data_IF_734509493362
#
_entry.id   IF_734509493362
#
_cell.length_a   1.000
_cell.length_b   1.000
_cell.length_c   1.000
_cell.angle_alpha   90.00
_cell.angle_beta   90.00
_cell.angle_gamma   90.00
#
_symmetry.space_group_name_H-M   'P 1'
#
loop_
_entity.id
_entity.type
_entity.pdbx_description
1 polymer ?
#
# COMPACT_ATOMS: atom_id res chain seq x y z
N UNK A 1 1.58 5.92 -5.29
CA UNK A 1 1.81 6.97 -4.84
C UNK A 1 2.04 8.11 -6.21
N UNK A 2 3.52 7.87 -6.79
CA UNK A 2 4.23 8.50 -7.85
C UNK A 2 2.76 8.83 -9.30
N UNK A 3 1.82 8.04 -9.50
CA UNK A 3 0.71 8.05 -10.11
C UNK A 3 -0.44 8.37 -10.16
N UNK A 4 -0.74 8.92 -8.75
CA UNK A 4 -1.93 9.59 -8.10
C UNK A 4 -1.47 11.26 -8.09
N UNK A 5 -0.47 11.87 -9.01
CA UNK A 5 -0.30 13.35 -8.94
C UNK A 5 -0.08 14.31 -7.53
N UNK A 6 0.60 13.54 -6.65
CA UNK A 6 1.26 13.82 -5.62
C UNK A 6 2.38 14.36 -5.92
N UNK A 7 2.83 15.69 -5.61
CA UNK A 7 3.62 16.41 -5.65
C UNK A 7 5.29 16.21 -5.02
N UNK A 8 4.59 15.99 -3.95
CA UNK A 8 5.79 15.54 -3.17
C UNK A 8 5.55 14.55 -2.14
N UNK A 9 6.22 13.09 -2.13
CA UNK A 9 6.76 12.51 -0.84
C UNK A 9 7.27 12.49 0.05
N UNK A 10 6.39 12.47 1.37
CA UNK A 10 8.02 12.25 2.48
C UNK A 10 7.14 10.90 3.60
N UNK A 11 8.45 10.25 3.85
CA UNK A 11 8.65 8.85 4.16
C UNK A 11 8.87 9.37 6.04
N UNK A 12 8.33 8.64 6.76
CA UNK A 12 8.76 8.89 8.13
C UNK A 12 9.20 7.85 8.38
N UNK A 13 10.10 7.64 8.87
CA UNK A 13 10.57 6.33 9.36
C UNK A 13 11.38 6.57 10.97
N UNK A 14 11.12 5.31 11.58
CA UNK A 14 11.55 4.82 13.05
C UNK A 14 12.17 3.89 13.75
N UNK A 15 11.44 2.58 13.67
CA UNK A 15 12.64 1.51 13.97
C UNK A 15 13.16 0.92 12.95
N UNK A 16 13.99 0.41 12.52
CA UNK A 16 14.66 -0.19 11.50
C UNK A 16 15.30 0.65 10.42
N UNK A 17 15.12 1.69 10.25
CA UNK A 17 15.23 3.17 9.83
C UNK A 17 16.07 2.86 8.48
N UNK A 18 17.55 2.34 9.19
CA UNK A 18 18.63 2.37 7.81
C UNK A 18 18.14 1.25 6.91
N UNK A 19 17.18 0.09 7.11
CA UNK A 19 16.77 -0.79 6.23
C UNK A 19 15.89 -0.55 5.28
N UNK A 20 15.22 0.57 5.75
CA UNK A 20 14.11 1.41 4.93
C UNK A 20 14.77 2.21 4.19
N UNK A 21 15.86 2.78 4.69
CA UNK A 21 16.77 4.48 4.01
C UNK A 21 16.81 3.41 2.75
N UNK A 22 18.03 2.19 3.12
CA UNK A 22 18.66 1.67 1.95
C UNK A 22 17.54 1.23 1.29
N UNK A 23 16.05 0.99 0.99
CA UNK A 23 15.16 0.07 0.30
C UNK A 23 14.78 1.56 -0.74
N UNK A 24 14.65 2.39 -0.37
CA UNK A 24 14.24 3.72 -0.97
C UNK A 24 15.55 4.68 -1.96
N UNK A 25 16.49 3.70 -1.52
CA UNK A 25 18.05 4.56 -2.56
C UNK A 25 17.53 4.48 -4.22
N UNK A 26 17.32 5.53 -4.78
CA UNK A 26 17.34 5.43 -6.28
C UNK A 26 15.71 6.55 -6.10
N UNK A 27 14.81 6.44 -5.22
CA UNK A 27 13.43 6.90 -5.08
C UNK A 27 13.60 8.23 -4.78
N UNK A 28 12.77 9.10 -5.79
CA UNK A 28 12.24 10.23 -5.37
C UNK A 28 11.19 10.67 -4.33
N UNK A 29 11.97 10.92 -2.66
CA UNK A 29 11.13 11.19 -1.73
C UNK A 29 12.08 11.79 -0.34
N UNK A 30 11.29 12.66 0.30
CA UNK A 30 12.04 13.12 1.69
C UNK A 30 11.82 12.00 2.44
N UNK A 31 12.95 11.72 3.24
CA UNK A 31 13.28 11.04 4.66
C UNK A 31 12.82 11.93 5.72
N UNK A 32 12.60 11.59 6.60
CA UNK A 32 11.98 12.06 8.18
C UNK A 32 12.33 11.05 9.31
N UNK A 33 13.05 11.51 10.10
CA UNK A 33 13.10 10.85 11.35
C UNK A 33 12.26 10.71 12.10
N UNK A 34 11.81 10.30 12.76
CA UNK A 34 10.83 10.29 13.83
C UNK A 34 11.66 9.32 14.99
N UNK A 35 12.07 10.32 16.18
CA UNK A 35 13.08 9.40 16.90
C UNK A 35 12.85 8.82 17.98
N UNK A 36 11.77 9.17 18.56
CA UNK A 36 10.62 8.22 19.48
C UNK A 36 9.62 8.03 18.96
N UNK A 37 9.19 7.24 19.28
CA UNK A 37 8.11 6.53 18.73
C UNK A 37 6.74 6.68 19.96
N UNK A 38 6.24 8.23 19.93
CA UNK A 38 5.48 8.71 20.54
C UNK A 38 4.35 8.97 20.01
N UNK A 39 4.10 8.04 19.08
CA UNK A 39 2.60 7.79 18.62
C UNK A 39 2.61 8.64 16.95
N UNK A 40 1.69 8.57 16.42
CA UNK A 40 1.26 8.54 14.82
C UNK A 40 1.25 10.24 14.59
N UNK A 41 0.52 10.57 15.37
CA UNK A 41 0.22 12.32 15.43
C UNK A 41 1.87 13.38 15.87
N UNK A 42 2.82 12.17 16.51
CA UNK A 42 4.57 12.78 16.61
C UNK A 42 5.00 12.45 15.63
N UNK A 43 4.95 11.09 14.69
CA UNK A 43 4.95 10.85 13.22
C UNK A 43 5.21 11.85 12.40
N UNK A 44 3.48 12.32 11.82
CA UNK A 44 3.13 13.64 11.28
C UNK A 44 4.23 14.77 11.58
N UNK A 45 4.32 14.81 12.72
CA UNK A 45 4.46 16.34 13.42
C UNK A 45 6.49 16.55 13.26
N UNK A 46 6.80 15.38 12.93
CA UNK A 46 8.54 15.12 12.61
C UNK A 46 8.69 15.65 11.09
N UNK A 47 7.61 15.77 10.54
CA UNK A 47 7.86 16.15 8.91
C UNK A 47 7.58 17.82 9.39
N UNK A 48 6.79 18.40 10.46
CA UNK A 48 6.32 20.08 10.22
C UNK A 48 7.05 20.57 9.28
N UNK A 49 8.39 20.82 9.31
CA UNK A 49 9.32 21.89 8.59
C UNK A 49 9.16 21.72 7.17
N UNK A 50 8.58 20.45 6.81
CA UNK A 50 8.22 20.34 5.52
C UNK A 50 6.93 20.67 4.61
N UNK A 51 6.14 20.61 5.96
CA UNK A 51 4.63 20.80 5.90
C UNK A 51 4.15 21.77 5.69
N UNK A 52 5.08 23.05 6.44
CA UNK A 52 5.13 24.71 6.76
C UNK A 52 5.04 25.48 5.61
N UNK A 53 4.81 25.89 5.41
CA UNK A 53 4.51 26.87 4.07
C UNK A 53 3.78 26.45 2.68
N UNK A 54 3.10 25.26 2.45
CA UNK A 54 2.37 24.71 1.82
C UNK A 54 0.83 24.94 1.90
N UNK A 55 -0.12 25.43 1.06
CA UNK A 55 -1.27 25.85 1.10
C UNK A 55 -2.38 24.72 0.61
N UNK A 56 -1.64 23.53 -0.26
CA UNK A 56 -2.36 22.29 -0.54
C UNK A 56 -2.97 21.66 0.36
N UNK A 57 -3.41 20.81 0.17
CA UNK A 57 -3.62 19.79 0.79
C UNK A 57 -2.43 18.51 1.24
N UNK A 58 -2.39 17.63 2.33
CA UNK A 58 -1.57 16.58 2.68
C UNK A 58 -2.19 15.46 2.42
N UNK A 59 -2.01 13.96 2.41
CA UNK A 59 -2.52 13.23 2.23
C UNK A 59 -1.55 12.13 3.33
N UNK A 60 -1.81 11.56 4.37
CA UNK A 60 -1.03 10.86 5.31
C UNK A 60 -1.68 9.18 4.83
N UNK A 61 -0.74 8.54 4.80
CA UNK A 61 -0.79 7.08 4.66
C UNK A 61 -0.33 6.41 5.50
N UNK A 62 -0.50 5.26 5.84
CA UNK A 62 0.71 3.61 6.16
C UNK A 62 0.77 2.81 5.38
N UNK A 63 2.16 2.45 6.28
CA UNK A 63 3.58 2.21 4.95
C UNK A 63 2.68 0.70 4.73
N UNK A 64 1.63 -0.33 5.19
CA UNK A 64 1.50 -1.43 5.58
C UNK A 64 0.31 -1.76 4.71
N UNK A 65 -0.12 -0.72 3.83
CA UNK A 65 -1.15 -1.05 2.93
C UNK A 65 -1.21 -1.55 1.17
N UNK A 66 0.11 -2.40 0.85
CA UNK A 66 0.48 -2.42 -0.38
C UNK A 66 -0.23 -2.73 -1.59
N UNK A 67 -1.47 -2.79 -0.91
CA UNK A 67 -2.86 -3.12 -2.48
C UNK A 67 -3.10 -1.57 -2.98
N UNK A 68 -3.17 -0.49 -1.96
CA UNK A 68 -3.99 0.55 -2.26
C UNK A 68 -4.04 1.27 -3.64
N UNK A 69 -4.64 1.64 -4.35
CA UNK A 69 -4.14 1.94 -5.63
C UNK A 69 -4.46 3.34 -6.00
N UNK A 70 -3.91 4.22 -7.22
CA UNK A 70 -3.76 5.04 -7.93
C UNK A 70 -5.07 6.12 -7.66
N UNK A 71 -6.25 5.12 -8.30
CA UNK A 71 -7.51 5.73 -8.06
C UNK A 71 -8.25 5.95 -6.70
N UNK A 72 -8.15 5.29 -5.70
CA UNK A 72 -8.56 5.29 -4.49
C UNK A 72 -7.84 6.46 -4.20
N UNK A 73 -6.64 6.49 -4.20
CA UNK A 73 -6.26 8.03 -3.29
C UNK A 73 -6.80 9.27 -4.32
N UNK A 74 -6.64 9.12 -5.30
CA UNK A 74 -7.14 10.56 -6.45
C UNK A 74 -8.85 10.85 -5.63
N UNK A 75 -9.75 9.65 -5.49
CA UNK A 75 -11.25 9.71 -4.91
C UNK A 75 -11.05 10.61 -3.91
N UNK A 76 -9.85 9.79 -2.93
CA UNK A 76 -9.86 11.00 -1.29
C UNK A 76 -9.49 12.14 -1.39
N UNK A 77 -8.74 12.55 -2.67
CA UNK A 77 -8.39 14.16 -2.85
C UNK A 77 -9.90 14.77 -3.28
N UNK A 78 -10.00 14.26 -4.49
CA UNK A 78 -11.43 15.01 -5.23
C UNK A 78 -12.56 15.21 -3.99
N UNK A 79 -12.60 14.34 -2.93
CA UNK A 79 -13.67 14.52 -2.39
C UNK A 79 -13.65 15.15 -1.14
N UNK A 80 -12.25 15.53 -1.06
CA UNK A 80 -12.21 16.94 -0.02
C UNK A 80 -12.01 17.89 -0.39
N UNK A 81 -11.46 18.06 -1.90
CA UNK A 81 -12.13 19.05 -2.35
C UNK A 81 -13.04 19.64 -3.06
N UNK A 82 -13.83 18.39 -3.21
CA UNK A 82 -15.35 18.89 -3.44
C UNK A 82 -16.39 19.10 -2.53
N UNK A 83 -15.89 18.72 -1.11
CA UNK A 83 -16.62 19.38 -0.09
C UNK A 83 -15.70 20.39 0.51
N UNK A 84 -15.00 20.99 0.56
CA UNK A 84 -14.07 22.07 1.12
C UNK A 84 -13.70 21.52 2.68
N UNK A 85 -13.50 20.35 2.68
CA UNK A 85 -13.20 19.81 3.91
C UNK A 85 -11.96 20.09 4.54
N UNK A 86 -11.88 20.33 5.53
CA UNK A 86 -10.79 20.27 6.74
C UNK A 86 -10.08 18.87 6.86
N UNK A 87 -10.81 17.78 6.67
CA UNK A 87 -10.23 16.72 6.52
C UNK A 87 -11.13 15.44 5.94
N UNK A 88 -10.44 14.65 5.34
CA UNK A 88 -11.55 13.69 4.70
C UNK A 88 -10.38 12.45 5.13
N UNK A 89 -11.86 11.28 5.71
CA UNK A 89 -10.73 9.51 6.13
C UNK A 89 -11.61 8.75 4.88
N UNK A 90 -10.77 7.93 4.68
CA UNK A 90 -11.60 6.69 4.06
C UNK A 90 -11.54 5.60 5.22
N UNK A 91 -13.28 5.01 5.18
CA UNK A 91 -13.69 4.26 5.59
C UNK A 91 -13.88 2.91 5.00
N UNK A 92 -13.98 2.17 5.87
CA UNK A 92 -14.20 0.14 5.28
C UNK A 92 -15.12 -0.06 6.15
N UNK A 93 -16.38 -0.94 6.09
CA UNK A 93 -17.01 -1.22 6.38
C UNK A 93 -16.40 -3.03 6.86
N UNK A 94 -16.03 -3.74 7.66
CA UNK A 94 -15.94 -5.46 8.03
C UNK A 94 -17.09 -5.52 8.58
N UNK A 95 -17.27 -7.42 8.51
CA UNK A 95 -17.95 -7.95 9.38
C UNK A 95 -17.18 -8.46 10.36
N UNK A 96 -15.70 -8.53 10.15
CA UNK A 96 -14.93 -9.20 11.19
C UNK A 96 -13.68 -7.50 11.71
N UNK A 97 -14.00 -6.75 12.42
CA UNK A 97 -13.46 -5.63 12.47
C UNK A 97 -12.50 -5.23 13.55
N UNK A 98 -12.24 -6.49 14.11
CA UNK A 98 -10.98 -6.56 15.37
C UNK A 98 -9.78 -5.95 14.89
N UNK A 99 -9.07 -5.26 15.26
CA UNK A 99 -7.78 -4.71 15.37
C UNK A 99 -7.32 -3.28 14.64
N UNK A 100 -9.00 -3.22 14.13
CA UNK A 100 -8.71 -1.83 13.97
C UNK A 100 -9.48 -0.18 14.82
N UNK A 101 -9.30 0.61 14.49
CA UNK A 101 -10.21 1.88 15.27
C UNK A 101 -11.96 1.58 14.51
N UNK A 102 -12.63 2.45 15.01
CA UNK A 102 -13.90 2.16 15.13
C UNK A 102 -14.43 3.55 14.75
N UNK A 103 -15.12 4.24 13.78
CA UNK A 103 -15.65 5.20 13.24
C UNK A 103 -17.06 5.87 14.48
N UNK A 104 -16.55 6.72 15.16
CA UNK A 104 -17.91 7.47 15.38
C UNK A 104 -18.56 8.00 14.98
N UNK A 105 -19.96 7.87 14.53
CA UNK A 105 -20.87 9.01 13.99
C UNK A 105 -22.24 9.53 15.30
N UNK A 106 -22.17 10.52 14.56
CA UNK A 106 -23.41 10.86 15.68
C UNK A 106 -24.93 10.94 15.05
N UNK A 107 -25.69 11.44 15.54
CA UNK A 107 -27.24 11.37 15.36
C UNK A 107 -27.41 11.76 13.82
N UNK A 108 -26.86 12.84 12.88
CA UNK A 108 -26.83 13.53 11.80
C UNK A 108 -25.89 12.44 10.53
N UNK A 109 -25.18 11.99 11.47
CA UNK A 109 -24.25 10.52 10.69
C UNK A 109 -23.01 11.23 10.54
N UNK A 110 -22.86 12.60 11.08
CA UNK A 110 -21.60 13.15 11.33
C UNK A 110 -20.40 12.45 11.71
N UNK A 111 -19.07 12.21 11.36
CA UNK A 111 -17.80 11.76 12.16
C UNK A 111 -17.60 12.40 13.06
N UNK A 112 -17.61 11.92 14.46
CA UNK A 112 -17.19 12.61 16.05
C UNK A 112 -15.98 12.46 16.44
N UNK A 113 -15.43 11.24 16.13
CA UNK A 113 -14.26 10.71 16.60
C UNK A 113 -13.73 8.78 15.71
N UNK A 114 -13.09 8.77 16.21
CA UNK A 114 -12.36 7.31 16.49
C UNK A 114 -12.28 6.71 17.52
N UNK A 115 -12.36 5.50 17.78
CA UNK A 115 -12.02 4.83 19.52
C UNK A 115 -11.42 3.33 18.70
N UNK A 116 -10.19 3.21 19.17
CA UNK A 116 -8.91 1.76 19.11
C UNK A 116 -9.82 0.92 19.27
N UNK A 117 -9.30 0.01 19.15
CA UNK A 117 -9.69 -1.56 19.86
C UNK A 117 -9.35 -1.51 21.14
N UNK A 118 -8.40 -1.53 21.42
CA UNK A 118 -8.06 -1.47 23.15
C UNK A 118 -8.66 -0.69 24.05
N UNK A 119 -9.76 0.42 23.75
CA UNK A 119 -10.14 1.35 24.06
C UNK A 119 -12.01 0.91 23.75
N UNK A 120 -12.42 0.43 22.90
CA UNK A 120 -13.69 0.02 23.00
C UNK A 120 -14.41 -0.57 24.17
N UNK A 121 -15.21 -0.41 24.25
CA UNK A 121 -16.93 -1.30 25.28
C UNK A 121 -17.09 -2.20 24.30
N UNK A 122 -18.21 -2.70 25.36
CA UNK A 122 -18.78 -3.88 24.35
C UNK A 122 -20.01 -3.21 23.68
N UNK A 123 -20.33 -2.25 23.21
CA UNK A 123 -21.17 -1.51 22.41
C UNK A 123 -20.34 -0.89 21.26
N UNK A 124 -19.39 -0.60 21.84
CA UNK A 124 -18.75 0.05 20.25
C UNK A 124 -17.84 -0.90 19.68
N UNK A 125 -17.60 -2.46 20.53
CA UNK A 125 -17.32 -3.37 19.43
C UNK A 125 -18.27 -4.04 18.62
N UNK A 126 -19.46 -3.75 18.47
CA UNK A 126 -20.26 -4.07 17.74
C UNK A 126 -20.61 -2.45 15.88
N UNK A 127 -19.48 -1.55 16.10
CA UNK A 127 -19.15 -0.84 15.16
C UNK A 127 -18.80 -1.65 13.89
N UNK A 128 -19.16 -1.86 12.61
CA UNK A 128 -17.89 -2.25 11.93
C UNK A 128 -18.11 -1.28 10.84
N UNK A 129 -18.08 -0.01 11.28
CA UNK A 129 -17.34 1.00 10.36
C UNK A 129 -16.27 1.22 10.77
N UNK A 130 -15.13 0.78 10.03
CA UNK A 130 -13.43 0.86 10.79
C UNK A 130 -12.42 2.44 9.79
N UNK A 131 -11.60 2.37 10.74
CA UNK A 131 -10.78 3.58 10.23
C UNK A 131 -9.75 2.59 9.47
N UNK A 132 -9.36 2.94 8.17
CA UNK A 132 -8.46 2.82 7.86
C UNK A 132 -7.07 3.07 7.64
N UNK A 133 -6.85 4.34 8.39
CA UNK A 133 -5.63 5.15 8.36
C UNK A 133 -5.28 5.90 7.44
N UNK A 134 -6.00 6.58 6.19
CA UNK A 134 -5.77 7.00 5.30
C UNK A 134 -6.10 8.38 5.50
N UNK A 135 -5.77 9.18 5.07
CA UNK A 135 -6.22 10.97 5.07
C UNK A 135 -5.80 11.79 4.45
N UNK A 136 -6.56 12.78 4.37
CA UNK A 136 -6.26 13.78 3.32
C UNK A 136 -6.88 15.16 4.53
N UNK A 137 -5.96 16.29 4.20
CA UNK A 137 -5.92 17.33 5.49
C UNK A 137 -5.42 18.61 4.88
N UNK A 138 -6.73 19.52 4.77
CA UNK A 138 -6.24 21.25 4.69
C UNK A 138 -4.45 21.21 5.61
N UNK A 139 -3.64 21.73 5.12
CA UNK A 139 -2.21 21.48 5.59
C UNK A 139 -2.31 22.69 7.20
N UNK A 140 -2.88 23.53 6.94
CA UNK A 140 -3.40 24.88 7.73
C UNK A 140 -4.00 23.72 9.18
N UNK A 141 -5.18 23.04 8.93
CA UNK A 141 -5.93 22.49 9.59
C UNK A 141 -5.47 21.55 10.42
N UNK A 142 -4.53 20.58 9.88
CA UNK A 142 -3.53 19.76 10.35
C UNK A 142 -3.20 20.28 11.19
N UNK A 143 -2.17 21.01 10.99
CA UNK A 143 -1.54 21.59 11.67
C UNK A 143 -1.92 22.73 12.81
N UNK A 144 -3.15 23.26 12.90
CA UNK A 144 -3.70 23.31 14.23
C UNK A 144 -4.38 22.60 15.09
N UNK A 145 -4.79 21.23 14.60
CA UNK A 145 -5.31 19.91 15.24
C UNK A 145 -4.37 19.60 15.54
N UNK A 146 -3.05 19.39 15.13
CA UNK A 146 -1.68 18.38 15.68
C UNK A 146 -1.19 19.40 17.27
N UNK A 147 -1.66 20.77 17.32
CA UNK A 147 -0.77 21.28 18.28
C UNK A 147 -1.92 20.79 19.43
N UNK A 148 -3.00 20.45 19.52
CA UNK A 148 -4.18 20.29 20.22
C UNK A 148 -3.88 18.61 20.75
N UNK A 149 -3.21 17.70 20.42
CA UNK A 149 -3.35 16.62 20.66
C UNK A 149 -2.54 16.46 21.97
N UNK A 150 -3.23 15.12 22.91
CA UNK A 150 -2.55 15.07 23.92
C UNK A 150 -2.48 13.46 24.40
N UNK A 151 -1.65 13.00 25.09
CA UNK A 151 -1.25 11.31 25.15
C UNK A 151 -2.46 11.03 26.17
N UNK A 152 -3.64 11.23 26.02
CA UNK A 152 -4.56 10.78 27.12
C UNK A 152 -5.48 9.51 26.89
N UNK A 153 -4.80 8.49 25.75
CA UNK A 153 -4.79 7.16 25.86
C UNK A 153 -4.45 6.14 26.91
N UNK A 154 -4.65 4.92 26.92
CA UNK A 154 -3.91 4.02 28.09
C UNK A 154 -2.63 4.03 27.74
N UNK A 155 -2.33 3.99 26.47
CA UNK A 155 -0.80 4.02 26.17
C UNK A 155 0.06 5.02 26.43
N UNK A 156 -0.76 6.23 26.31
CA UNK A 156 0.23 7.28 27.11
C UNK A 156 1.06 8.29 25.40
N UNK A 157 0.13 7.95 24.14
CA UNK A 157 0.59 8.06 22.69
C UNK A 157 -0.09 9.26 22.46
N UNK A 158 0.32 9.82 21.38
CA UNK A 158 -0.01 10.94 20.62
C UNK A 158 -0.48 10.48 19.34
N UNK A 159 -1.95 9.82 19.25
CA UNK A 159 -2.81 9.38 18.53
C UNK A 159 -3.39 10.49 17.40
N UNK A 160 -3.04 10.38 16.14
CA UNK A 160 -3.63 10.92 14.91
C UNK A 160 -4.86 11.51 14.59
N UNK A 161 -5.65 9.72 15.19
CA UNK A 161 -7.08 9.73 15.29
C UNK A 161 -7.49 10.36 15.98
N UNK A 162 -6.99 11.44 17.29
CA UNK A 162 -7.59 12.37 18.03
C UNK A 162 -8.13 13.90 17.47
N UNK A 163 -7.43 13.72 16.34
CA UNK A 163 -7.52 15.43 15.10
C UNK A 163 -9.05 15.08 14.90
N UNK A 164 -9.79 14.23 14.58
CA UNK A 164 -11.18 13.91 15.01
C UNK A 164 -11.83 14.63 15.73
N UNK A 165 -11.90 13.90 17.15
CA UNK A 165 -12.84 14.86 17.86
C UNK A 165 -12.30 16.07 18.37
N UNK A 166 -11.14 16.72 17.90
CA UNK A 166 -10.80 18.08 18.04
C UNK A 166 -11.59 18.85 16.70
N UNK A 167 -11.60 18.45 15.65
CA UNK A 167 -12.15 18.86 14.47
C UNK A 167 -13.36 19.45 14.77
N UNK A 168 -14.09 17.93 15.59
CA UNK A 168 -15.43 18.24 16.02
C UNK A 168 -16.08 19.38 16.22
N UNK A 169 -15.39 19.07 17.97
CA UNK A 169 -15.72 20.20 18.60
C UNK A 169 -15.50 21.64 18.36
N UNK A 170 -14.65 21.75 17.37
CA UNK A 170 -14.27 23.23 16.40
C UNK A 170 -15.56 23.69 15.15
N UNK A 171 -16.26 22.54 15.35
CA UNK A 171 -17.03 22.48 13.36
C UNK A 171 -16.11 22.72 12.80
N UNK A 172 -15.33 22.30 12.35
CA UNK A 172 -14.34 21.59 11.46
C UNK A 172 -15.15 21.02 10.31
N UNK A 173 -15.26 21.02 9.41
CA UNK A 173 -15.82 20.06 8.29
C UNK A 173 -14.92 18.78 8.25
N UNK A 174 -15.45 17.45 8.13
CA UNK A 174 -14.75 16.19 8.58
C UNK A 174 -15.45 15.38 7.70
N UNK A 175 -14.89 14.72 6.36
CA UNK A 175 -15.43 14.08 5.35
C UNK A 175 -15.00 12.75 5.81
N UNK A 176 -16.54 11.48 5.70
CA UNK A 176 -16.06 9.90 5.28
C UNK A 176 -16.09 9.31 3.88
N UNK A 177 -15.16 9.05 3.10
CA UNK A 177 -15.21 8.17 1.92
C UNK A 177 -15.03 6.60 2.11
N UNK A 178 -15.81 6.26 1.88
CA UNK A 178 -16.20 4.72 2.04
C UNK A 178 -15.25 4.05 0.98
N UNK A 179 -14.61 2.83 1.46
CA UNK A 179 -14.05 1.97 0.34
C UNK A 179 -15.22 1.04 0.21
N UNK A 180 -15.16 0.99 -1.31
CA UNK A 180 -15.60 -0.06 -1.56
C UNK A 180 -14.94 -1.32 -1.87
N UNK A 181 -13.64 -1.37 -1.66
CA UNK A 181 -12.81 -2.55 -2.13
C UNK A 181 -11.98 -2.30 -0.53
N UNK A 182 -12.01 -3.28 0.06
CA UNK A 182 -11.61 -3.86 1.44
C UNK A 182 -10.74 -4.33 1.58
N UNK A 183 -10.09 -4.46 0.43
CA UNK A 183 -8.51 -5.64 0.16
C UNK A 183 -7.75 -4.68 -0.15
N UNK A 184 -8.16 -3.62 -0.81
CA UNK A 184 -7.28 -2.83 -0.89
C UNK A 184 -6.53 -1.86 -0.01
N UNK A 185 -7.66 -1.69 0.65
CA UNK A 185 -7.60 -0.53 1.70
C UNK A 185 -6.90 -1.13 3.04
N UNK A 186 -7.03 -2.31 3.23
CA UNK A 186 -6.30 -2.88 4.39
C UNK A 186 -5.00 -3.58 4.57
N UNK A 187 -4.81 -2.92 6.20
CA UNK A 187 -3.25 -3.34 6.24
C UNK A 187 -2.74 -4.86 6.69
N UNK A 188 -1.79 -4.63 6.70
CA UNK A 188 -1.01 -6.15 6.86
C UNK A 188 -0.13 -6.09 8.36
N UNK A 189 -0.91 -7.06 8.87
CA UNK A 189 -0.06 -7.02 10.44
C UNK A 189 0.48 -8.62 11.05
N UNK A 190 -0.06 -9.61 9.94
CA UNK A 190 0.39 -11.29 10.08
C UNK A 190 1.26 -11.55 8.88
N UNK A 191 2.05 -12.70 8.99
CA UNK A 191 2.65 -13.21 8.01
C UNK A 191 1.12 -14.36 7.00
N UNK A 192 -0.11 -14.21 7.31
CA UNK A 192 -0.99 -14.81 6.56
C UNK A 192 -1.59 -13.78 5.86
N UNK A 193 -1.77 -12.49 6.41
CA UNK A 193 -2.03 -11.52 5.96
C UNK A 193 -1.12 -11.20 4.25
N UNK A 194 -0.29 -11.07 4.49
CA UNK A 194 1.00 -10.86 4.14
C UNK A 194 1.13 -12.06 2.76
N UNK A 195 0.50 -13.73 3.30
CA UNK A 195 0.77 -14.54 1.93
C UNK A 195 -0.78 -14.41 0.89
N UNK A 196 -1.93 -13.72 1.22
CA UNK A 196 -2.83 -13.46 1.00
C UNK A 196 -2.70 -12.27 -0.24
N UNK A 197 -2.20 -11.22 0.41
CA UNK A 197 -1.84 -10.13 -0.22
C UNK A 197 -0.44 -10.29 -2.08
N UNK A 198 0.03 -11.17 -1.13
CA UNK A 198 1.25 -11.53 -2.29
C UNK A 198 0.90 -12.29 -3.06
N UNK A 199 -0.59 -13.25 -3.04
CA UNK A 199 -1.05 -14.05 -4.01
C UNK A 199 -1.87 -13.19 -4.40
N UNK A 200 -2.54 -12.28 -3.96
CA UNK A 200 -3.37 -10.94 -4.82
C UNK A 200 -2.24 -10.31 -6.23
N UNK A 201 -1.49 -9.97 -5.59
CA UNK A 201 -0.50 -9.48 -6.66
C UNK A 201 0.10 -10.33 -7.63
N UNK A 202 0.32 -11.74 -7.25
CA UNK A 202 0.43 -12.05 -8.37
C UNK A 202 -0.28 -12.91 -9.23
N UNK A 203 -1.59 -12.64 -8.85
CA UNK A 203 -2.87 -12.83 -9.94
C UNK A 203 -2.96 -11.62 -10.53
N UNK A 204 -2.88 -10.34 -10.18
CA UNK A 204 -2.47 -9.04 -11.66
C UNK A 204 -1.72 -9.06 -12.28
N UNK A 205 -0.32 -9.58 -11.86
CA UNK A 205 0.70 -9.49 -12.52
C UNK A 205 0.37 -10.81 -13.52
N UNK A 206 -0.09 -11.65 -13.22
CA UNK A 206 -0.65 -12.84 -14.35
C UNK A 206 -1.26 -12.48 -15.48
N UNK A 207 -2.46 -11.68 -14.88
CA UNK A 207 -3.65 -11.60 -15.62
C UNK A 207 -2.99 -10.15 -16.51
N UNK A 208 -2.58 -9.19 -15.97
CA UNK A 208 -1.75 -8.37 -17.16
C UNK A 208 -1.51 -9.24 -18.39
N UNK A 209 -0.36 -10.29 -18.18
CA UNK A 209 0.45 -10.64 -19.28
C UNK A 209 -0.52 -11.25 -20.21
N UNK A 210 -1.45 -12.18 -19.41
CA UNK A 210 -2.72 -13.00 -20.03
C UNK A 210 -3.33 -11.76 -21.25
N UNK A 211 -3.76 -10.69 -20.48
CA UNK A 211 -4.82 -9.30 -21.12
C UNK A 211 -4.17 -9.15 -22.51
N UNK A 212 -2.61 -9.38 -22.41
CA UNK A 212 -1.62 -8.94 -23.32
C UNK A 212 -1.44 -9.76 -24.61
N UNK A 213 -1.99 -10.69 -24.81
CA UNK A 213 -1.95 -12.29 -25.40
C UNK A 213 -0.55 -13.13 -25.00
N UNK A 214 -0.31 -13.04 -23.94
CA UNK A 214 0.55 -14.32 -23.86
C UNK A 214 0.34 -15.45 -22.61
N UNK A 215 0.49 -16.58 -23.47
CA UNK A 215 -0.25 -17.83 -22.74
C UNK A 215 0.69 -17.74 -21.75
N UNK A 216 -0.17 -17.99 -20.85
CA UNK A 216 0.16 -18.60 -18.99
C UNK A 216 -0.41 -19.83 -19.05
N UNK A 217 0.02 -21.19 -19.08
CA UNK A 217 -0.53 -22.43 -18.99
C UNK A 217 -0.96 -22.36 -17.87
N UNK A 218 -0.62 -22.06 -16.71
CA UNK A 218 -1.01 -22.86 -15.46
C UNK A 218 -0.82 -21.09 -14.46
N UNK A 219 -1.61 -20.49 -14.41
CA UNK A 219 -1.74 -19.23 -13.74
C UNK A 219 -1.57 -19.09 -12.15
N UNK A 220 -2.13 -20.41 -11.58
CA UNK A 220 -1.86 -20.88 -10.03
C UNK A 220 -0.26 -21.14 -9.70
N UNK A 221 0.40 -21.55 -10.73
CA UNK A 221 1.87 -22.14 -10.72
C UNK A 221 3.39 -21.72 -11.41
N UNK A 222 2.69 -20.50 -11.72
CA UNK A 222 3.06 -19.41 -12.24
C UNK A 222 3.81 -18.08 -11.59
N UNK A 223 5.42 -17.36 -11.34
CA UNK A 223 5.55 -16.46 -10.31
C UNK A 223 6.41 -15.59 -11.60
N UNK A 224 5.33 -14.28 -11.58
CA UNK A 224 6.28 -13.33 -12.77
C UNK A 224 6.27 -12.13 -11.78
N UNK A 225 7.55 -11.63 -11.34
CA UNK A 225 7.95 -10.50 -10.90
C UNK A 225 7.78 -9.00 -11.40
N UNK A 226 7.66 -8.10 -10.71
CA UNK A 226 7.56 -6.90 -11.33
C UNK A 226 8.56 -6.27 -12.24
N UNK A 227 8.33 -5.60 -12.70
CA UNK A 227 9.15 -5.18 -14.30
C UNK A 227 9.80 -6.33 -15.17
N UNK A 228 8.93 -7.44 -15.50
CA UNK A 228 8.79 -8.00 -16.25
C UNK A 228 8.58 -7.27 -17.87
N UNK A 229 8.94 -7.99 -18.86
CA UNK A 229 8.31 -7.56 -20.37
C UNK A 229 8.65 -9.15 -21.14
N UNK A 230 7.28 -8.76 -21.56
CA UNK A 230 7.14 -10.56 -22.41
C UNK A 230 6.96 -10.36 -23.80
N UNK A 231 7.19 -10.19 -24.60
CA UNK A 231 7.12 -10.23 -26.19
C UNK A 231 5.91 -10.90 -26.39
N UNK A 232 4.85 -10.21 -27.61
CA UNK A 232 3.96 -11.43 -28.06
C UNK A 232 4.08 -13.00 -28.35
N UNK A 233 3.18 -13.81 -28.07
CA UNK A 233 2.96 -15.11 -28.77
C UNK A 233 3.87 -15.96 -27.57
N UNK A 234 4.50 -15.78 -26.86
CA UNK A 234 5.23 -16.03 -25.84
C UNK A 234 4.69 -16.97 -25.24
N UNK A 235 4.65 -18.23 -24.85
CA UNK A 235 4.26 -19.10 -24.06
C UNK A 235 5.30 -19.33 -22.68
N UNK A 236 4.27 -19.13 -21.80
CA UNK A 236 5.03 -19.63 -20.37
C UNK A 236 4.45 -21.03 -19.94
N UNK A 237 5.05 -22.25 -19.32
CA UNK A 237 4.82 -22.97 -19.06
C UNK A 237 4.72 -23.47 -17.65
N UNK A 238 4.46 -24.48 -16.87
CA UNK A 238 3.85 -24.62 -15.16
C UNK A 238 5.05 -24.64 -14.88
N UNK A 239 5.23 -23.80 -13.47
CA UNK A 239 6.65 -23.68 -12.50
C UNK A 239 7.45 -23.16 -12.76
N UNK A 240 7.51 -22.10 -13.80
CA UNK A 240 8.21 -21.34 -13.53
C UNK A 240 8.31 -20.20 -12.88
N UNK A 241 9.77 -19.92 -12.45
CA UNK A 241 10.03 -18.03 -11.58
C UNK A 241 10.88 -17.11 -12.63
N UNK A 242 10.18 -16.31 -12.72
CA UNK A 242 10.52 -15.17 -13.76
C UNK A 242 10.80 -13.58 -12.66
N UNK A 243 12.34 -13.40 -12.14
CA UNK A 243 12.63 -12.81 -11.58
C UNK A 243 12.17 -11.23 -12.21
N UNK A 244 12.19 -10.08 -11.21
CA UNK A 244 12.18 -8.67 -11.65
C UNK A 244 13.50 -8.49 -12.82
N UNK A 245 12.86 -7.31 -13.74
CA UNK A 245 13.72 -6.58 -14.64
C UNK A 245 14.25 -7.81 -16.19
N UNK A 246 13.46 -8.93 -16.33
CA UNK A 246 13.49 -9.84 -16.98
C UNK A 246 13.02 -9.25 -18.56
N UNK A 247 13.65 -9.85 -19.39
CA UNK A 247 13.36 -9.40 -21.09
C UNK A 247 13.16 -10.16 -21.95
N UNK A 248 12.00 -10.48 -21.81
CA UNK A 248 11.56 -11.92 -23.12
C UNK A 248 10.96 -11.35 -24.51
N UNK A 249 11.70 -12.04 -25.23
CA UNK A 249 11.22 -11.26 -26.81
C UNK A 249 9.98 -12.11 -26.88
N UNK A 250 9.59 -12.10 -28.18
CA UNK A 250 8.38 -12.33 -28.90
C UNK A 250 8.03 -14.02 -29.53
N UNK A 251 7.31 -15.20 -29.11
CA UNK A 251 7.11 -16.58 -29.58
C UNK A 251 8.02 -16.66 -28.52
N UNK A 252 8.49 -17.09 -27.81
CA UNK A 252 9.23 -17.90 -26.89
C UNK A 252 8.42 -18.70 -26.31
N UNK A 253 9.44 -19.68 -26.01
CA UNK A 253 8.71 -20.99 -25.04
C UNK A 253 9.51 -20.93 -23.74
N UNK A 254 8.77 -20.75 -22.36
CA UNK A 254 9.66 -20.63 -21.11
C UNK A 254 9.20 -21.45 -20.12
N UNK A 255 9.53 -22.06 -19.90
CA UNK A 255 9.62 -23.37 -19.09
C UNK A 255 8.92 -24.79 -19.74
N UNK A 256 8.44 -25.96 -18.70
CA UNK A 256 8.29 -25.96 -17.32
C UNK A 256 9.34 -25.75 -16.76
N UNK A 257 9.47 -25.52 -15.44
CA UNK A 257 10.34 -25.47 -13.93
C UNK A 257 11.97 -24.54 -14.48
N UNK A 258 11.43 -23.36 -15.40
CA UNK A 258 12.64 -22.93 -15.63
C UNK A 258 12.65 -21.55 -14.71
N UNK A 259 13.49 -21.27 -14.18
CA UNK A 259 14.28 -19.87 -12.99
C UNK A 259 14.61 -18.96 -13.85
N UNK A 260 14.32 -17.75 -14.45
CA UNK A 260 15.12 -17.00 -14.98
C UNK A 260 15.44 -15.96 -14.69
N UNK A 261 16.79 -15.22 -14.13
CA UNK A 261 17.01 -15.01 -12.77
C UNK A 261 17.18 -13.32 -13.48
N UNK A 262 16.98 -12.39 -12.69
CA UNK A 262 17.37 -10.96 -12.92
C UNK A 262 18.21 -10.01 -13.75
N UNK A 263 17.51 -9.66 -14.70
CA UNK A 263 18.08 -8.63 -15.54
C UNK A 263 18.51 -9.67 -16.73
N UNK A 264 18.40 -10.70 -16.61
CA UNK A 264 18.50 -11.72 -17.89
C UNK A 264 17.68 -11.06 -19.28
N UNK A 265 18.02 -11.44 -20.28
CA UNK A 265 17.76 -10.86 -21.85
C UNK A 265 17.82 -12.02 -22.89
N UNK A 266 16.19 -12.33 -23.03
CA UNK A 266 16.25 -13.62 -23.96
C UNK A 266 15.18 -13.05 -25.17
N UNK A 267 16.18 -13.78 -26.34
CA UNK A 267 15.87 -12.88 -27.76
C UNK A 267 14.91 -13.46 -28.18
N UNK A 268 13.93 -13.15 -29.51
CA UNK A 268 13.24 -13.38 -29.76
C UNK A 268 13.09 -15.09 -30.25
N UNK A 269 11.84 -16.32 -30.57
CA UNK A 269 11.81 -17.48 -30.73
C UNK A 269 12.93 -18.28 -29.73
N UNK A 270 13.51 -18.20 -28.72
CA UNK A 270 13.94 -18.73 -28.11
C UNK A 270 13.22 -19.89 -27.13
N UNK A 271 13.63 -20.89 -27.03
CA UNK A 271 13.13 -21.91 -26.12
C UNK A 271 14.13 -21.98 -24.38
N UNK A 272 13.29 -21.70 -23.39
CA UNK A 272 13.93 -22.27 -22.25
C UNK A 272 13.29 -23.15 -21.70
N UNK A 273 14.59 -24.38 -21.21
CA UNK A 273 13.16 -25.21 -20.55
C UNK A 273 14.50 -25.54 -18.88
N UNK A 274 13.61 -25.83 -18.09
CA UNK A 274 13.99 -26.26 -16.71
C UNK A 274 14.55 -27.44 -16.88
N UNK A 275 13.94 -28.61 -18.15
CA UNK A 275 14.23 -30.01 -17.83
C UNK A 275 15.28 -30.61 -19.25
N UNK A 276 15.77 -31.48 -18.64
CA UNK A 276 16.65 -32.30 -19.81
C UNK A 276 15.89 -32.79 -21.06
N UNK A 277 15.51 -32.11 -22.03
CA UNK A 277 15.29 -32.91 -23.29
C UNK A 277 16.26 -34.27 -23.95
N UNK A 278 16.07 -34.97 -24.17
CA UNK A 278 17.15 -36.45 -24.48
C UNK A 278 18.24 -35.75 -23.63
N UNK A 279 17.95 -37.56 -22.66
CA UNK A 279 19.43 -37.88 -22.05
C UNK A 279 20.24 -38.36 -22.96
N UNK A 280 21.35 -37.60 -23.21
CA UNK A 280 22.30 -37.63 -23.99
C UNK A 280 23.61 -37.10 -23.03
N UNK A 281 24.13 -37.59 -21.75
CA UNK A 281 25.07 -37.05 -21.22
C UNK A 281 26.38 -37.56 -21.68
N UNK A 282 26.83 -36.60 -22.51
CA UNK A 282 28.40 -36.15 -23.14
C UNK A 282 29.18 -35.40 -22.12
N UNK A 283 29.67 -36.00 -21.24
CA UNK A 283 30.30 -35.40 -20.46
C UNK A 283 31.59 -34.63 -21.77
N UNK A 284 31.77 -33.28 -21.62
CA UNK A 284 33.25 -32.27 -21.72
C UNK A 284 32.91 -31.22 -22.34
N UNK A 285 33.28 -30.36 -22.16
CA UNK A 285 34.91 -29.33 -21.88
C UNK A 285 35.42 -28.56 -21.14
N UNK A 286 35.96 -29.01 -20.18
CA UNK A 286 37.50 -28.76 -20.35
C UNK A 286 38.26 -27.61 -20.56
N UNK A 287 38.68 -26.42 -19.79
CA UNK A 287 39.07 -25.36 -20.14
C UNK A 287 38.95 -24.10 -19.22
#
# INVERSE_FOLDING_TARGET
MQNAEISQIIVVVGDKKEEVKDSLKGVSVKIVEQQEQLGTAQAVLSARHLLSGLTDVVMVLNGDAPLIKPGTLKKLIVANAENDADMTLLTAFLDKPEGYGRILRDTHGCIKGIIEESETDADELQIKEINVGMYVFKVKSLLEGLAEIAPRNKKGEFYLTDIISIFYHKGKRIEGLESVNTTEVLGINTQRELAAVNQTRRNEIVRYFMDKGITIVDPANTFIESHVEIGEGTKVNPFTYICKNVVIGQRCCIGPFAYIKADAKIEDDVEVSGTVDKAGLFSRIEG
#
